data_IF_419135989126
#
_entry.id   IF_419135989126
#
_cell.length_a   1.000
_cell.length_b   1.000
_cell.length_c   1.000
_cell.angle_alpha   90.00
_cell.angle_beta   90.00
_cell.angle_gamma   90.00
#
_symmetry.space_group_name_H-M   'P 1'
#
loop_
_entity.id
_entity.type
_entity.pdbx_description
1 polymer ?
#
# COMPACT_ATOMS: atom_id res chain seq x y z
N UNK A 1 25.30 -25.65 -42.91
CA UNK A 1 25.02 -24.88 -41.79
C UNK A 1 23.30 -24.30 -42.14
N UNK A 2 22.50 -24.35 -41.42
CA UNK A 2 21.13 -23.72 -40.83
C UNK A 2 20.46 -24.85 -40.54
N UNK A 3 19.23 -24.38 -39.48
CA UNK A 3 19.20 -24.03 -38.61
C UNK A 3 18.11 -24.43 -37.27
N UNK A 4 18.35 -24.09 -36.33
CA UNK A 4 17.68 -23.85 -34.89
C UNK A 4 16.39 -23.85 -34.59
N UNK A 5 15.35 -24.98 -35.40
CA UNK A 5 14.10 -25.05 -34.69
C UNK A 5 13.48 -25.12 -33.30
N UNK A 6 14.25 -23.79 -32.84
CA UNK A 6 13.48 -23.71 -31.25
C UNK A 6 12.00 -23.29 -31.58
N UNK A 7 11.13 -23.27 -30.96
CA UNK A 7 9.81 -23.21 -30.59
C UNK A 7 8.96 -23.60 -29.51
N UNK A 8 9.82 -22.11 -28.35
CA UNK A 8 9.36 -22.51 -26.98
C UNK A 8 7.74 -21.79 -27.21
N UNK A 9 6.73 -22.63 -26.57
CA UNK A 9 5.58 -21.61 -26.62
C UNK A 9 5.94 -20.33 -25.79
N UNK A 10 5.48 -19.07 -26.11
CA UNK A 10 5.10 -17.83 -25.23
C UNK A 10 3.66 -17.91 -24.69
N UNK A 11 3.99 -18.01 -24.03
CA UNK A 11 2.07 -17.43 -22.92
C UNK A 11 2.31 -15.96 -23.20
N UNK A 12 0.67 -15.69 -24.47
CA UNK A 12 0.30 -14.28 -24.14
C UNK A 12 0.40 -13.56 -23.11
N UNK A 13 1.38 -12.20 -23.85
CA UNK A 13 1.21 -10.98 -22.53
C UNK A 13 -0.29 -10.38 -22.80
N UNK A 14 -0.74 -11.01 -21.70
CA UNK A 14 -2.20 -11.01 -21.57
C UNK A 14 -1.64 -8.73 -20.36
N UNK A 15 -2.49 -8.25 -21.62
CA UNK A 15 -2.44 -6.50 -21.38
C UNK A 15 -3.06 -6.61 -20.14
N UNK A 16 -2.85 -6.44 -18.73
CA UNK A 16 -3.54 -6.12 -17.91
C UNK A 16 -3.29 -4.60 -17.68
N UNK A 17 -3.84 -3.66 -18.25
CA UNK A 17 -4.20 -2.42 -17.97
C UNK A 17 -4.75 -1.89 -17.24
N UNK A 18 -4.16 -1.13 -16.37
CA UNK A 18 -5.11 -0.18 -14.91
C UNK A 18 -5.44 -0.54 -14.06
N UNK A 19 -4.20 -1.16 -13.21
CA UNK A 19 -4.61 -0.69 -11.61
C UNK A 19 -3.31 -0.05 -11.32
N UNK A 20 -3.77 1.20 -10.45
CA UNK A 20 -3.08 1.66 -9.99
C UNK A 20 -2.76 0.34 -8.82
N UNK A 21 -1.98 -0.30 -8.60
CA UNK A 21 -1.17 -1.18 -7.90
C UNK A 21 -0.68 -0.54 -6.09
N UNK A 22 -1.65 -0.23 -5.21
CA UNK A 22 -1.92 0.21 -4.05
C UNK A 22 -0.97 -1.19 -3.43
N UNK A 23 0.06 -0.70 -2.84
CA UNK A 23 1.17 -1.68 -3.10
C UNK A 23 0.78 -2.54 -1.59
N UNK A 24 -0.13 -3.91 -2.04
CA UNK A 24 -1.02 -4.54 -1.21
C UNK A 24 0.24 -5.38 -0.36
N UNK A 25 1.59 -5.29 -0.17
CA UNK A 25 2.54 -5.65 0.67
C UNK A 25 2.82 -4.37 2.02
N UNK A 26 1.93 -4.83 3.09
CA UNK A 26 2.22 -6.18 4.59
C UNK A 26 3.84 -5.53 5.05
N UNK A 27 3.84 -4.57 5.22
CA UNK A 27 5.19 -4.69 6.02
C UNK A 27 4.43 -3.25 7.56
N UNK A 28 3.57 -4.32 8.30
CA UNK A 28 2.88 -3.76 9.04
C UNK A 28 3.33 -2.20 9.94
N UNK A 29 4.67 -1.99 10.15
CA UNK A 29 5.34 -1.05 10.72
C UNK A 29 5.23 -0.18 9.23
N UNK A 30 5.81 0.04 8.38
CA UNK A 30 6.17 1.09 7.29
C UNK A 30 4.92 1.66 6.67
N UNK A 31 3.75 1.03 7.02
CA UNK A 31 2.31 1.47 6.67
C UNK A 31 1.80 2.62 8.13
N UNK A 32 2.16 2.32 8.79
CA UNK A 32 1.82 2.98 9.85
C UNK A 32 2.60 4.28 9.85
N UNK A 33 4.13 4.40 9.72
CA UNK A 33 4.89 5.27 9.63
C UNK A 33 4.59 6.00 8.39
N UNK A 34 3.93 5.46 7.16
CA UNK A 34 3.32 6.44 5.87
C UNK A 34 2.11 7.27 6.80
N UNK A 35 1.25 6.72 7.05
CA UNK A 35 -0.09 7.34 7.60
C UNK A 35 0.44 8.84 8.66
N UNK A 36 1.36 7.86 9.30
CA UNK A 36 1.85 9.46 9.87
C UNK A 36 2.66 10.33 9.73
N UNK A 37 3.97 10.24 8.49
CA UNK A 37 3.83 11.30 7.67
C UNK A 37 3.04 11.88 7.05
N UNK A 38 2.10 11.26 6.77
CA UNK A 38 1.24 11.80 5.73
C UNK A 38 -0.17 12.86 6.42
N UNK A 39 -0.09 12.56 7.75
CA UNK A 39 -0.36 13.35 9.11
C UNK A 39 0.14 14.32 8.99
N UNK A 40 1.59 14.52 9.21
CA UNK A 40 2.46 15.58 9.49
C UNK A 40 2.66 16.94 8.27
N UNK A 41 2.41 16.20 6.97
CA UNK A 41 1.80 17.17 6.04
C UNK A 41 0.66 17.51 6.10
N UNK A 42 -0.57 17.10 6.18
CA UNK A 42 -1.74 17.62 6.62
C UNK A 42 -1.96 18.72 7.53
N UNK A 43 -1.29 18.33 8.70
CA UNK A 43 -0.72 19.09 9.42
C UNK A 43 -0.17 20.52 9.19
N UNK A 44 0.30 20.40 8.52
CA UNK A 44 0.99 21.64 8.10
C UNK A 44 0.50 22.07 6.65
N UNK A 45 -0.19 21.72 5.97
CA UNK A 45 -1.29 21.96 5.54
C UNK A 45 -2.46 22.88 6.01
N UNK A 46 -2.91 22.58 7.02
CA UNK A 46 -4.17 22.96 7.88
C UNK A 46 -4.96 22.38 6.80
N UNK A 47 -5.37 20.68 6.71
CA UNK A 47 -6.32 20.26 6.06
C UNK A 47 -6.78 19.18 7.58
N UNK A 48 -7.87 20.24 7.90
CA UNK A 48 -8.53 19.24 8.92
C UNK A 48 -9.44 18.04 8.98
N UNK A 49 -9.93 18.22 7.59
CA UNK A 49 -10.36 16.36 7.45
C UNK A 49 -9.66 15.70 6.76
N UNK A 50 -8.37 15.76 6.45
CA UNK A 50 -7.45 14.84 6.24
C UNK A 50 -6.41 14.38 7.25
N UNK A 51 -6.75 15.71 8.04
CA UNK A 51 -6.04 15.27 10.04
C UNK A 51 -7.02 13.83 10.39
N UNK A 52 -7.98 14.04 10.48
CA UNK A 52 -9.32 13.82 11.36
C UNK A 52 -9.01 12.23 10.80
N UNK A 53 -9.20 11.54 9.43
CA UNK A 53 -9.22 10.68 8.70
C UNK A 53 -7.94 9.98 8.96
N UNK A 54 -6.89 10.90 8.78
CA UNK A 54 -5.47 9.66 8.86
C UNK A 54 -5.55 9.11 10.78
N UNK A 55 -5.79 10.39 11.75
CA UNK A 55 -5.74 10.13 12.99
C UNK A 55 -6.48 8.63 13.35
N UNK A 56 -7.67 8.62 12.70
CA UNK A 56 -8.74 7.33 12.63
C UNK A 56 -8.43 5.89 11.98
N UNK A 57 -7.51 6.38 11.06
CA UNK A 57 -6.85 5.31 10.45
C UNK A 57 -5.67 4.74 11.63
N UNK A 58 -4.83 5.61 11.77
CA UNK A 58 -3.58 4.90 12.97
C UNK A 58 -3.63 4.32 13.97
N UNK A 59 -5.13 5.26 14.75
CA UNK A 59 -5.54 4.64 15.52
C UNK A 59 -6.38 3.04 15.59
N UNK A 60 -6.77 3.14 14.30
CA UNK A 60 -7.29 1.56 13.94
C UNK A 60 -6.18 0.56 13.46
N UNK A 61 -4.92 1.21 13.10
CA UNK A 61 -3.68 0.43 12.51
C UNK A 61 -3.29 0.03 14.13
N UNK A 62 -3.05 0.99 14.73
CA UNK A 62 -1.99 0.88 16.02
C UNK A 62 -2.89 -0.09 17.44
N UNK A 63 -4.02 0.85 17.19
CA UNK A 63 -5.42 0.33 18.29
C UNK A 63 -5.98 -1.13 18.41
N UNK A 64 -4.91 -2.28 17.41
CA UNK A 64 -5.45 -3.78 17.25
C UNK A 64 -4.43 -3.84 18.68
N UNK A 65 -3.82 -3.39 19.42
CA UNK A 65 -2.87 -3.66 20.34
C UNK A 65 -3.74 -3.21 21.76
N UNK A 66 -5.06 -3.35 21.80
CA UNK A 66 -5.87 -3.18 23.04
C UNK A 66 -5.91 -4.45 23.59
N UNK A 67 -4.80 -4.64 24.99
CA UNK A 67 -4.90 -5.38 25.78
C UNK A 67 -6.29 -5.56 26.44
N UNK A 68 -6.77 -6.81 26.05
CA UNK A 68 -8.06 -7.43 26.84
C UNK A 68 -8.20 -6.89 28.61
N UNK A 69 -8.65 -6.33 28.46
CA UNK A 69 -8.69 -5.50 30.24
C UNK A 69 -9.05 -6.48 31.44
N UNK A 70 -8.37 -6.59 32.01
CA UNK A 70 -8.74 -7.46 33.26
C UNK A 70 -9.74 -6.63 34.06
#
# INVERSE_FOLDING_TARGET
MANHHSQRPTPSARSCANQPQKSAYAEGGHQLEKLEFALAVAITRGDCQRIDQLRAQIADLGGNREEPGT
#
